data_IF_524566458050
#
_entry.id   IF_524566458050
#
_cell.length_a   1.000
_cell.length_b   1.000
_cell.length_c   1.000
_cell.angle_alpha   90.00
_cell.angle_beta   90.00
_cell.angle_gamma   90.00
#
_symmetry.space_group_name_H-M   'P 1'
#
loop_
_entity.id
_entity.type
_entity.pdbx_description
1 polymer ?
#
# COMPACT_ATOMS: atom_id res chain seq x y z
N UNK A 1 -20.36 9.82 -27.99
CA UNK A 1 -21.07 10.07 -26.83
C UNK A 1 -20.45 9.47 -25.79
N UNK A 2 -19.27 10.17 -24.70
CA UNK A 2 -18.99 9.49 -23.56
C UNK A 2 -18.34 10.42 -23.13
N UNK A 3 -18.38 11.43 -22.72
CA UNK A 3 -17.96 12.42 -21.83
C UNK A 3 -18.40 13.04 -20.87
N UNK A 4 -19.95 13.25 -20.19
CA UNK A 4 -20.43 13.66 -19.63
C UNK A 4 -20.93 12.80 -18.49
N UNK A 5 -20.85 11.91 -18.31
CA UNK A 5 -20.76 11.15 -17.16
C UNK A 5 -19.26 10.81 -16.48
N UNK A 6 -18.25 11.01 -17.07
CA UNK A 6 -17.16 11.08 -16.27
C UNK A 6 -16.75 12.86 -15.56
N UNK A 7 -17.16 13.45 -16.42
CA UNK A 7 -17.13 14.87 -15.71
C UNK A 7 -18.36 14.78 -14.98
N UNK A 8 -19.18 14.52 -14.61
CA UNK A 8 -20.67 14.35 -13.37
C UNK A 8 -19.64 13.42 -12.56
N UNK A 9 -18.88 12.32 -12.35
CA UNK A 9 -18.16 11.69 -11.47
C UNK A 9 -16.91 12.86 -10.58
N UNK A 10 -16.63 13.57 -11.65
CA UNK A 10 -15.60 13.92 -10.89
C UNK A 10 -15.95 15.52 -10.12
N UNK A 11 -16.92 15.88 -10.67
CA UNK A 11 -17.71 17.28 -9.95
C UNK A 11 -18.33 16.11 -8.38
N UNK A 12 -19.00 15.26 -8.43
CA UNK A 12 -19.27 14.97 -7.37
C UNK A 12 -18.39 14.15 -6.30
N UNK A 13 -17.01 13.42 -6.74
CA UNK A 13 -15.81 13.99 -6.07
C UNK A 13 -15.67 14.64 -4.61
N UNK A 14 -16.63 14.17 -3.79
CA UNK A 14 -16.85 15.03 -2.73
C UNK A 14 -15.49 15.21 -1.85
N UNK A 15 -15.71 16.49 -0.75
CA UNK A 15 -14.23 17.25 -0.44
C UNK A 15 -13.60 16.15 0.59
N UNK A 16 -14.75 15.43 1.15
CA UNK A 16 -14.44 13.78 1.65
C UNK A 16 -13.20 12.96 1.41
N UNK A 17 -13.09 13.25 -0.21
CA UNK A 17 -11.89 12.59 -0.31
C UNK A 17 -10.38 13.03 -0.43
N UNK A 18 -10.62 13.95 -1.22
CA UNK A 18 -9.26 15.13 -0.65
C UNK A 18 -8.80 15.19 0.61
N UNK A 19 -9.42 15.31 1.49
CA UNK A 19 -9.40 15.41 2.56
C UNK A 19 -8.64 13.61 3.50
N UNK A 20 -9.31 12.95 2.75
CA UNK A 20 -8.54 11.53 3.14
C UNK A 20 -6.50 11.92 2.50
N UNK A 21 -6.57 11.87 1.44
CA UNK A 21 -5.23 12.35 0.68
C UNK A 21 -3.98 13.23 1.46
N UNK A 22 -5.08 14.48 2.33
CA UNK A 22 -4.10 15.51 3.03
C UNK A 22 -4.22 14.71 4.33
N UNK A 23 -5.19 13.92 5.05
CA UNK A 23 -4.71 13.38 6.07
C UNK A 23 -4.09 12.23 6.68
N UNK A 24 -3.86 11.38 5.61
CA UNK A 24 -3.00 9.88 5.46
C UNK A 24 -1.69 10.98 5.13
N UNK A 25 -0.14 10.81 5.83
CA UNK A 25 0.86 11.15 5.51
C UNK A 25 1.17 9.76 4.41
N UNK A 26 1.59 10.14 2.99
CA UNK A 26 1.70 9.27 1.81
C UNK A 26 3.40 9.70 1.70
N UNK A 27 4.18 8.43 1.64
CA UNK A 27 5.71 8.56 1.42
C UNK A 27 5.79 8.00 -0.43
N UNK A 28 6.33 8.24 -1.42
CA UNK A 28 7.28 8.23 -2.62
C UNK A 28 8.58 7.69 -2.53
N UNK A 29 8.79 6.43 -2.58
CA UNK A 29 10.42 6.50 -2.52
C UNK A 29 10.98 5.79 -3.86
N UNK A 30 11.62 6.68 -4.71
CA UNK A 30 12.42 5.97 -5.34
C UNK A 30 13.49 4.73 -5.06
N UNK A 31 13.42 3.46 -6.15
CA UNK A 31 14.31 2.63 -5.94
C UNK A 31 14.22 1.87 -7.71
N UNK A 32 15.70 2.06 -7.67
CA UNK A 32 16.18 1.20 -8.86
C UNK A 32 15.34 0.08 -9.58
N UNK A 33 14.95 -0.06 -10.09
CA UNK A 33 14.37 -1.43 -11.11
C UNK A 33 15.26 -2.45 -10.88
N UNK A 34 16.27 -2.20 -10.90
CA UNK A 34 17.33 -3.46 -11.43
C UNK A 34 17.72 -3.82 -9.65
N UNK A 35 17.26 -3.07 -8.89
CA UNK A 35 17.37 -3.47 -6.99
C UNK A 35 16.18 -4.20 -6.54
N UNK A 36 15.25 -4.06 -7.18
CA UNK A 36 13.58 -4.47 -7.11
C UNK A 36 14.05 -5.86 -7.65
N UNK A 37 14.61 -6.04 -9.42
CA UNK A 37 14.23 -7.09 -9.62
C UNK A 37 15.37 -8.41 -8.77
N UNK A 38 16.56 -8.03 -8.17
CA UNK A 38 17.30 -9.10 -7.65
C UNK A 38 16.30 -9.29 -6.54
N UNK A 39 15.51 -9.01 -5.61
CA UNK A 39 15.01 -9.35 -4.53
C UNK A 39 13.49 -9.77 -5.19
N UNK A 40 12.59 -9.26 -5.76
CA UNK A 40 10.97 -9.46 -6.17
C UNK A 40 10.74 -10.05 -7.50
N UNK A 41 9.66 -10.59 -7.61
CA UNK A 41 9.51 -11.18 -9.36
C UNK A 41 9.02 -10.29 -9.71
N UNK A 42 9.33 -9.82 -11.52
CA UNK A 42 8.60 -8.75 -12.10
C UNK A 42 7.34 -8.87 -12.23
N UNK A 43 6.54 -9.93 -12.07
CA UNK A 43 4.98 -9.85 -11.78
C UNK A 43 5.09 -11.05 -10.17
N UNK A 44 3.63 -10.54 -9.47
CA UNK A 44 3.22 -10.94 -8.46
C UNK A 44 2.52 -12.04 -9.48
N UNK A 45 3.06 -13.49 -9.72
CA UNK A 45 1.86 -14.66 -9.54
C UNK A 45 0.81 -14.37 -8.52
N UNK A 46 -0.26 -13.57 -8.79
CA UNK A 46 -1.45 -13.71 -8.18
C UNK A 46 -1.81 -14.99 -8.53
N UNK A 47 -1.49 -16.18 -7.09
CA UNK A 47 -2.62 -16.39 -6.38
C UNK A 47 -3.01 -17.46 -5.49
N UNK A 48 -3.61 -17.12 -4.67
CA UNK A 48 -4.76 -17.96 -4.11
C UNK A 48 -6.11 -16.80 -3.97
N UNK A 49 -6.36 -15.95 -5.13
CA UNK A 49 -7.26 -15.27 -5.29
C UNK A 49 -8.64 -15.97 -5.91
N UNK A 50 -8.15 -17.45 -5.94
CA UNK A 50 -9.16 -18.05 -7.06
C UNK A 50 -10.03 -18.77 -5.52
N UNK A 51 -10.05 -18.22 -4.48
CA UNK A 51 -11.50 -18.41 -3.55
C UNK A 51 -12.20 -17.55 -3.89
N UNK A 52 -13.14 -17.94 -3.73
CA UNK A 52 -14.63 -17.08 -4.01
C UNK A 52 -14.89 -16.24 -3.93
N UNK A 53 -14.19 -15.97 -2.05
CA UNK A 53 -14.59 -14.77 -1.08
C UNK A 53 -13.23 -13.72 -1.62
N UNK A 54 -12.64 -13.97 -2.39
CA UNK A 54 -11.86 -13.02 -2.63
C UNK A 54 -11.80 -12.39 -3.99
N UNK A 55 -12.73 -13.26 -4.91
CA UNK A 55 -12.95 -12.83 -6.23
C UNK A 55 -14.85 -12.26 -6.00
N UNK A 56 -15.25 -12.23 -4.74
CA UNK A 56 -16.67 -11.82 -4.59
C UNK A 56 -15.95 -10.10 -3.82
N UNK A 57 -14.85 -10.04 -3.28
CA UNK A 57 -14.41 -9.02 -2.20
C UNK A 57 -13.95 -8.10 -3.27
N UNK A 58 -13.36 -8.78 -4.28
CA UNK A 58 -12.35 -7.87 -5.57
C UNK A 58 -14.22 -7.51 -6.61
N UNK A 59 -15.03 -7.99 -6.89
CA UNK A 59 -16.07 -7.52 -7.63
C UNK A 59 -16.83 -6.59 -6.73
N UNK A 60 -17.23 -6.65 -5.31
CA UNK A 60 -18.43 -6.18 -4.78
C UNK A 60 -17.23 -4.36 -4.89
N UNK A 61 -15.87 -4.54 -3.99
CA UNK A 61 -15.38 -3.46 -4.57
C UNK A 61 -14.79 -2.61 -5.64
N UNK A 62 -14.68 -3.22 -6.72
CA UNK A 62 -14.63 -2.42 -8.13
C UNK A 62 -15.71 -2.34 -8.29
N UNK A 63 -17.01 -2.91 -8.23
CA UNK A 63 -18.27 -2.28 -8.92
C UNK A 63 -18.79 -0.83 -8.25
N UNK A 64 -17.86 -0.44 -6.89
CA UNK A 64 -18.50 0.80 -6.15
C UNK A 64 -17.90 1.89 -7.11
N UNK A 65 -18.83 2.97 -7.45
CA UNK A 65 -18.24 3.99 -8.79
C UNK A 65 -17.24 4.83 -7.66
N UNK A 66 -17.47 4.75 -6.05
CA UNK A 66 -16.71 5.65 -5.25
C UNK A 66 -14.83 5.11 -5.54
N UNK A 67 -14.82 3.68 -5.91
CA UNK A 67 -13.64 3.27 -5.58
C UNK A 67 -13.13 3.58 -6.99
N UNK A 68 -13.65 3.36 -8.41
CA UNK A 68 -12.97 4.31 -9.43
C UNK A 68 -12.90 5.77 -9.80
N UNK A 69 -13.53 6.59 -9.04
CA UNK A 69 -13.04 8.09 -8.46
C UNK A 69 -11.92 8.21 -7.68
N UNK A 70 -11.78 7.20 -6.24
CA UNK A 70 -11.12 7.41 -5.82
C UNK A 70 -9.66 7.13 -6.38
N UNK A 71 -9.72 5.78 -7.08
CA UNK A 71 -8.49 5.72 -7.80
C UNK A 71 -7.84 6.51 -8.90
N UNK A 72 -8.64 7.38 -10.18
CA UNK A 72 -8.43 8.45 -10.60
C UNK A 72 -8.02 9.67 -10.11
N UNK A 73 -8.36 9.87 -8.90
CA UNK A 73 -7.56 11.07 -8.12
C UNK A 73 -6.46 10.42 -6.89
N UNK A 74 -6.29 9.13 -6.93
CA UNK A 74 -5.30 8.89 -6.12
C UNK A 74 -3.99 8.58 -7.12
N UNK A 75 -3.87 8.13 -8.54
CA UNK A 75 -2.92 8.05 -9.49
C UNK A 75 -2.52 9.92 -9.88
N UNK A 76 -3.57 11.05 -10.03
CA UNK A 76 -3.19 12.19 -10.35
C UNK A 76 -2.76 12.72 -8.69
N UNK A 77 -2.74 12.10 -7.37
CA UNK A 77 -2.31 12.79 -6.28
C UNK A 77 -0.51 12.09 -5.99
N UNK A 78 -0.94 10.64 -6.31
CA UNK A 78 0.47 10.47 -6.08
C UNK A 78 1.55 10.62 -7.31
N UNK A 79 1.25 11.33 -8.63
CA UNK A 79 1.77 11.73 -9.26
C UNK A 79 2.55 13.02 -9.12
N UNK A 80 2.00 14.08 -8.60
CA UNK A 80 1.73 14.71 -7.87
C UNK A 80 2.62 14.90 -6.19
N UNK A 81 2.82 13.98 -5.79
CA UNK A 81 3.35 13.92 -4.77
C UNK A 81 5.34 13.94 -4.82
N UNK A 82 5.94 14.43 -4.14
CA UNK A 82 7.41 14.68 -4.43
C UNK A 82 8.16 13.36 -3.33
N UNK A 83 9.23 13.33 -4.40
CA UNK A 83 9.94 11.80 -3.75
C UNK A 83 10.06 12.56 -2.57
N UNK A 84 10.44 11.67 -1.72
CA UNK A 84 11.06 11.63 -0.24
C UNK A 84 12.64 11.11 -0.03
N UNK A 85 13.19 12.14 0.05
CA UNK A 85 14.45 12.20 0.46
C UNK A 85 15.95 10.60 0.39
N UNK A 86 14.82 9.42 1.38
CA UNK A 86 15.37 8.41 1.71
C UNK A 86 14.17 7.43 2.36
N UNK A 87 14.41 5.91 2.29
CA UNK A 87 13.53 5.40 3.00
C UNK A 87 14.05 5.58 4.74
N UNK A 88 15.23 5.88 4.83
CA UNK A 88 15.49 5.98 6.20
C UNK A 88 14.84 7.00 6.90
N UNK A 89 14.91 8.26 6.19
CA UNK A 89 13.80 9.31 6.79
C UNK A 89 12.03 8.69 7.33
N UNK A 90 11.89 7.94 6.04
CA UNK A 90 10.37 7.37 6.40
C UNK A 90 10.75 6.38 8.03
N UNK A 91 11.46 5.59 8.45
CA UNK A 91 11.73 4.67 9.02
C UNK A 91 12.02 5.28 10.07
N UNK A 92 13.38 6.49 10.12
CA UNK A 92 13.39 7.31 10.99
C UNK A 92 12.00 7.98 11.69
N UNK A 93 11.04 8.69 10.93
CA UNK A 93 9.81 8.72 11.64
C UNK A 93 9.09 7.74 11.90
N UNK A 94 8.55 6.84 11.61
CA UNK A 94 7.98 5.63 11.82
C UNK A 94 8.67 5.38 13.12
N UNK A 95 9.72 5.15 13.38
CA UNK A 95 10.37 4.74 14.87
C UNK A 95 9.85 5.69 15.78
N UNK A 96 9.26 6.71 15.53
CA UNK A 96 9.30 7.96 16.33
C UNK A 96 7.51 8.16 16.87
N UNK A 97 6.46 7.06 16.37
CA UNK A 97 5.37 6.87 16.52
C UNK A 97 5.40 6.18 17.94
N UNK A 98 4.36 7.09 18.78
CA UNK A 98 4.51 6.66 19.99
C UNK A 98 3.22 5.61 19.97
N UNK A 99 2.36 5.34 19.29
CA UNK A 99 1.71 4.78 18.74
C UNK A 99 1.20 3.44 18.47
N UNK A 100 1.59 2.22 19.08
CA UNK A 100 1.98 0.93 18.62
C UNK A 100 1.12 0.46 17.49
N UNK A 101 -0.50 0.89 17.31
CA UNK A 101 -1.49 0.92 16.72
C UNK A 101 -1.24 1.50 15.24
N UNK A 102 0.26 2.14 14.80
CA UNK A 102 0.49 3.18 13.56
C UNK A 102 0.78 2.18 12.92
N UNK A 103 0.20 1.97 11.63
CA UNK A 103 0.44 1.00 10.52
C UNK A 103 0.40 1.99 9.05
N UNK A 104 1.87 1.50 8.39
CA UNK A 104 1.56 2.16 7.03
C UNK A 104 1.43 1.01 6.22
N UNK A 105 0.20 0.89 5.30
CA UNK A 105 0.43 -0.15 3.82
C UNK A 105 1.25 0.76 3.17
N UNK A 106 2.02 -0.85 2.94
CA UNK A 106 2.76 -0.32 1.58
C UNK A 106 2.73 -0.72 0.34
N UNK A 107 3.39 -1.12 -0.83
CA UNK A 107 3.05 -1.30 -1.80
C UNK A 107 4.86 -1.36 -2.91
N UNK A 108 4.98 -2.33 -2.78
CA UNK A 108 6.34 -2.53 -3.84
C UNK A 108 5.90 -2.35 -5.23
N UNK A 109 6.54 -1.29 -6.28
CA UNK A 109 6.05 -1.39 -7.46
C UNK A 109 7.38 -1.84 -8.73
N UNK A 110 7.51 -1.44 -9.69
CA UNK A 110 8.62 -1.67 -10.54
C UNK A 110 10.04 -0.30 -9.91
N UNK A 111 9.51 0.83 -9.95
CA UNK A 111 10.96 1.54 -9.11
C UNK A 111 10.33 2.24 -8.59
N UNK A 112 9.41 1.76 -7.24
CA UNK A 112 9.04 2.69 -6.46
C UNK A 112 8.38 2.08 -4.77
N UNK A 113 8.84 2.35 -3.69
CA UNK A 113 8.04 1.77 -2.46
C UNK A 113 7.60 3.34 -2.37
N UNK A 114 5.82 2.74 -1.73
CA UNK A 114 4.78 3.29 -1.62
C UNK A 114 4.59 2.84 -0.21
N UNK A 115 4.05 4.26 1.05
CA UNK A 115 3.77 4.00 2.00
C UNK A 115 2.78 4.89 2.41
N UNK A 116 1.69 4.73 2.98
CA UNK A 116 0.24 5.59 3.45
C UNK A 116 -0.21 4.44 4.14
N UNK A 117 -0.28 5.76 5.31
CA UNK A 117 -0.62 6.05 6.83
C UNK A 117 -2.17 5.09 6.82
N UNK A 118 -2.46 4.20 7.48
CA UNK A 118 -4.04 3.53 7.90
C UNK A 118 -4.09 4.73 8.68
N UNK A 119 -5.53 4.83 8.52
CA UNK A 119 -6.31 5.76 9.29
C UNK A 119 -6.89 5.19 11.07
N UNK A 120 -6.45 5.83 12.09
CA UNK A 120 -6.94 4.73 13.17
C UNK A 120 -8.40 4.99 13.53
N UNK A 121 -8.98 6.43 13.10
CA UNK A 121 -9.58 7.11 13.99
C UNK A 121 -11.35 6.92 13.10
N UNK A 122 -10.94 6.52 11.60
CA UNK A 122 -12.32 6.68 10.79
C UNK A 122 -13.15 4.94 10.58
N UNK A 123 -14.14 5.13 9.92
CA UNK A 123 -14.95 4.14 9.87
C UNK A 123 -14.38 3.30 9.49
N UNK A 124 -14.66 1.56 9.11
CA UNK A 124 -14.01 -0.03 8.32
C UNK A 124 -13.84 0.98 7.22
N UNK A 125 -15.36 1.28 6.77
CA UNK A 125 -15.04 1.97 4.53
C UNK A 125 -13.70 2.61 4.69
N UNK A 126 -13.14 3.70 5.36
CA UNK A 126 -11.84 4.26 4.80
C UNK A 126 -10.60 3.31 5.11
N UNK A 127 -10.48 2.44 6.22
CA UNK A 127 -9.40 2.00 6.13
C UNK A 127 -9.60 0.82 5.05
N UNK A 128 -10.62 0.41 4.15
CA UNK A 128 -10.72 -0.19 3.08
C UNK A 128 -10.19 0.79 1.90
N UNK A 129 -10.81 1.70 1.85
CA UNK A 129 -10.40 2.81 0.79
C UNK A 129 -8.73 3.08 0.70
N UNK A 130 -8.29 3.14 1.82
CA UNK A 130 -6.83 3.43 1.48
C UNK A 130 -6.00 2.12 1.17
N UNK A 131 -6.50 0.81 1.68
CA UNK A 131 -6.50 -0.50 0.97
C UNK A 131 -6.51 -0.56 -0.40
N UNK A 132 -7.20 -0.29 -1.17
CA UNK A 132 -7.67 -0.17 -2.53
C UNK A 132 -6.45 0.63 -3.17
N UNK A 133 -6.42 2.30 -2.74
CA UNK A 133 -6.03 3.23 -3.49
C UNK A 133 -4.42 2.36 -3.56
N UNK A 134 -4.18 1.69 -2.47
CA UNK A 134 -2.43 1.23 -2.88
C UNK A 134 -2.31 0.29 -3.67
N UNK A 135 -3.39 -0.80 -4.00
CA UNK A 135 -3.00 -1.65 -5.16
C UNK A 135 -4.13 -1.38 -6.44
N UNK A 136 -4.90 -1.00 -6.62
CA UNK A 136 -5.48 -0.55 -7.60
C UNK A 136 -4.60 0.72 -8.44
N UNK A 137 -3.85 1.50 -8.15
CA UNK A 137 -3.16 2.82 -8.79
C UNK A 137 -2.20 2.15 -9.76
N UNK A 138 -1.91 0.53 -9.13
CA UNK A 138 -0.37 -0.15 -9.82
C UNK A 138 -0.57 -0.85 -9.95
N UNK A 139 -1.63 -1.71 -10.35
CA UNK A 139 -1.81 -3.30 -10.19
C UNK A 139 -1.10 -3.75 -11.49
N UNK A 140 -0.56 -3.27 -12.76
CA UNK A 140 0.27 -4.03 -13.58
C UNK A 140 1.94 -4.25 -13.65
N UNK A 141 2.04 -3.34 -12.37
CA UNK A 141 3.62 -2.86 -12.25
C UNK A 141 3.66 -3.34 -10.23
N UNK A 142 2.64 -3.96 -9.78
CA UNK A 142 2.93 -4.35 -8.28
C UNK A 142 3.68 -5.63 -8.17
N UNK A 143 4.67 -5.55 -7.54
CA UNK A 143 5.18 -6.59 -7.07
C UNK A 143 5.43 -7.24 -5.93
N UNK A 144 4.85 -6.65 -4.96
CA UNK A 144 4.69 -6.85 -3.19
C UNK A 144 3.62 -5.56 -2.68
N UNK A 145 2.80 -6.56 -1.54
CA UNK A 145 2.16 -5.28 -0.53
C UNK A 145 2.21 -5.96 0.78
N UNK A 146 1.89 -4.96 1.56
CA UNK A 146 1.84 -5.46 3.11
C UNK A 146 1.44 -4.08 3.69
N UNK A 147 1.58 -4.17 5.35
CA UNK A 147 1.45 -3.55 6.67
C UNK A 147 3.09 -3.53 7.24
N UNK A 148 3.81 -2.12 7.62
CA UNK A 148 4.95 -1.98 7.71
C UNK A 148 4.34 -1.28 9.43
N UNK A 149 4.95 -1.41 10.61
CA UNK A 149 4.91 -0.80 12.09
C UNK A 149 5.87 -0.83 12.21
N UNK A 150 6.20 0.03 13.64
CA UNK A 150 7.41 -0.45 14.53
C UNK A 150 6.76 -0.73 15.79
N UNK A 151 7.62 -1.71 16.71
CA UNK A 151 7.37 -2.84 18.06
C UNK A 151 7.61 -1.69 19.10
N UNK A 152 7.19 -2.24 20.03
CA UNK A 152 8.05 -1.21 21.47
C UNK A 152 9.17 -2.00 21.74
N UNK A 153 9.30 -3.24 21.30
CA UNK A 153 10.84 -4.09 20.94
C UNK A 153 11.58 -3.28 20.46
N UNK A 154 11.12 -1.98 19.27
CA UNK A 154 12.49 -1.09 18.70
C UNK A 154 12.74 -1.72 17.26
N UNK A 155 11.57 -3.00 17.11
CA UNK A 155 11.82 -3.59 15.03
C UNK A 155 10.79 -3.27 14.43
N UNK A 156 11.28 -3.04 13.31
CA UNK A 156 10.32 -2.65 12.08
C UNK A 156 9.77 -4.10 11.74
N UNK A 157 8.45 -4.03 11.97
CA UNK A 157 7.57 -5.17 11.55
C UNK A 157 7.00 -5.16 10.16
N UNK A 158 7.06 -5.98 9.19
CA UNK A 158 7.15 -5.81 8.01
C UNK A 158 5.84 -7.33 7.38
N UNK A 159 4.45 -7.09 7.61
CA UNK A 159 3.88 -8.64 6.88
C UNK A 159 3.50 -8.84 4.99
N UNK A 160 2.55 -9.30 4.52
CA UNK A 160 2.10 -10.08 3.55
C UNK A 160 0.36 -9.25 3.56
N UNK A 161 -0.04 -8.52 4.46
CA UNK A 161 -1.12 -8.57 4.60
C UNK A 161 -1.32 -6.95 4.44
N UNK A 162 -1.84 -6.27 2.81
CA UNK A 162 -2.70 -5.55 2.82
C UNK A 162 -4.27 -5.35 3.29
N UNK A 163 -4.14 -6.32 3.61
CA UNK A 163 -6.16 -6.71 3.87
C UNK A 163 -7.18 -7.31 2.53
N UNK A 164 -6.48 -6.28 1.55
CA UNK A 164 -7.57 -6.84 0.34
C UNK A 164 -6.34 -7.96 -0.43
N UNK A 165 -5.17 -7.91 -0.57
CA UNK A 165 -3.85 -8.55 -1.12
C UNK A 165 -3.12 -9.11 0.00
N UNK A 166 -2.65 -10.43 -0.18
CA UNK A 166 -1.89 -11.14 0.51
C UNK A 166 -0.89 -11.76 -0.53
N UNK A 167 0.52 -11.40 -0.84
CA UNK A 167 1.42 -12.17 -1.18
C UNK A 167 1.87 -13.62 -0.88
N UNK A 168 2.63 -14.14 -1.71
CA UNK A 168 2.82 -15.62 -1.09
C UNK A 168 4.08 -15.08 0.19
N UNK A 169 3.73 -16.23 0.86
CA UNK A 169 4.56 -15.98 2.21
C UNK A 169 6.19 -16.16 1.88
N UNK A 170 5.77 -16.60 0.92
CA UNK A 170 7.94 -17.27 0.82
C UNK A 170 8.37 -15.79 0.14
N UNK A 171 7.35 -14.93 -0.49
CA UNK A 171 8.40 -13.45 -0.38
C UNK A 171 8.57 -12.40 0.94
N UNK A 172 7.96 -12.96 1.97
CA UNK A 172 8.38 -12.05 3.29
C UNK A 172 9.98 -11.57 3.31
N UNK A 173 10.70 -13.28 2.97
CA UNK A 173 11.94 -13.13 3.36
C UNK A 173 12.51 -12.06 2.70
N UNK A 174 12.31 -12.28 1.08
CA UNK A 174 13.13 -11.37 0.00
C UNK A 174 12.49 -10.06 0.13
N UNK A 175 10.93 -9.71 0.69
CA UNK A 175 11.29 -8.19 0.88
C UNK A 175 11.98 -7.91 2.28
N UNK A 176 12.36 -8.95 3.31
CA UNK A 176 13.07 -8.14 4.25
C UNK A 176 14.15 -8.08 3.81
N UNK A 177 14.72 -8.89 2.78
CA UNK A 177 16.29 -8.45 2.16
C UNK A 177 16.66 -7.40 1.33
N UNK A 178 15.23 -7.13 0.73
CA UNK A 178 15.14 -5.88 -0.09
C UNK A 178 15.53 -4.44 0.74
N UNK A 179 14.78 -4.39 1.85
CA UNK A 179 14.64 -3.52 3.03
C UNK A 179 16.07 -3.60 3.82
N UNK A 180 16.46 -4.99 4.11
CA UNK A 180 17.82 -4.84 4.73
C UNK A 180 18.79 -4.19 4.00
N UNK A 181 18.95 -4.06 2.40
CA UNK A 181 19.65 -3.95 1.64
C UNK A 181 19.60 -2.25 1.68
N UNK A 182 18.34 -1.43 1.35
CA UNK A 182 17.96 -0.69 1.62
C UNK A 182 18.53 0.27 2.57
N UNK A 183 18.17 -0.28 3.80
CA UNK A 183 18.60 0.31 5.68
C UNK A 183 19.39 -0.97 5.88
N UNK A 184 20.62 -1.19 5.75
CA UNK A 184 21.52 -1.77 6.64
C UNK A 184 21.92 -2.00 8.16
N UNK A 185 21.28 -0.73 8.43
CA UNK A 185 21.54 -0.18 10.16
C UNK A 185 20.37 -0.76 10.68
N UNK A 186 18.98 -1.21 10.25
CA UNK A 186 17.70 -1.45 10.56
C UNK A 186 17.38 -2.69 10.88
N UNK A 187 16.41 -3.03 12.07
CA UNK A 187 16.10 -4.68 12.24
C UNK A 187 14.53 -4.70 11.51
N UNK A 188 14.32 -5.45 10.80
CA UNK A 188 13.28 -5.91 10.19
C UNK A 188 12.49 -7.21 10.12
N UNK A 189 11.50 -7.61 10.92
CA UNK A 189 10.99 -9.17 11.10
C UNK A 189 10.03 -8.85 10.49
N UNK A 190 9.95 -9.98 9.83
CA UNK A 190 8.97 -10.30 9.26
C UNK A 190 7.99 -11.48 9.32
N UNK A 191 6.50 -10.79 9.38
CA UNK A 191 5.43 -11.72 10.12
C UNK A 191 4.38 -12.39 8.76
N UNK A 192 4.09 -13.52 9.18
CA UNK A 192 3.20 -14.19 8.50
C UNK A 192 1.60 -14.61 8.74
N UNK A 193 1.01 -13.67 9.10
CA UNK A 193 -0.26 -13.86 9.64
C UNK A 193 -1.05 -15.17 9.01
N UNK A 194 -0.64 -16.28 9.69
CA UNK A 194 -2.33 -17.25 9.10
C UNK A 194 -3.41 -17.06 10.34
N UNK A 195 -4.12 -16.47 8.98
CA UNK A 195 -5.33 -15.82 9.74
C UNK A 195 -6.32 -16.80 10.00
N UNK A 196 -6.58 -17.73 10.99
CA UNK A 196 -7.49 -18.10 10.96
C UNK A 196 -8.78 -17.37 11.34
N UNK A 197 -9.59 -16.40 9.87
CA UNK A 197 -10.74 -16.05 9.98
C UNK A 197 -11.69 -17.31 9.41
#
# INVERSE_FOLDING_TARGET
MGNTAYTFLIAHADQSYWNVYYECPVYKIFVPVEVIDRYLPKRLDGFSANTYENYINRLYFYAEENCMVTRTLFDDYIDGIPFTVSLMHFLQKLSKEKDPMVRYNFVITDNYLIFIRVPHFTDRNFRLRCKHITISSRAPSVRYAGEIWHDEQGNFLINNSSGTYRPADQLIPWVMQLFNYLSPNMCFQGITYRDDF
#
